data_IF_179950223903
#
_entry.id   IF_179950223903
#
_cell.length_a   1.000
_cell.length_b   1.000
_cell.length_c   1.000
_cell.angle_alpha   90.00
_cell.angle_beta   90.00
_cell.angle_gamma   90.00
#
_symmetry.space_group_name_H-M   'P 1'
#
loop_
_entity.id
_entity.type
_entity.pdbx_description
1 polymer ?
#
# COMPACT_ATOMS: atom_id res chain seq x y z
N UNK A 1 -4.41 41.38 -38.08
CA UNK A 1 -3.84 42.43 -36.61
C UNK A 1 -2.39 42.89 -37.31
N UNK A 2 -2.46 44.17 -38.28
CA UNK A 2 -1.12 45.00 -38.01
C UNK A 2 -0.05 44.89 -37.26
N UNK A 3 0.85 44.70 -37.24
CA UNK A 3 2.42 44.90 -36.76
C UNK A 3 2.09 46.32 -36.61
N UNK A 4 2.21 46.69 -35.74
CA UNK A 4 3.01 47.94 -34.70
C UNK A 4 4.11 48.23 -34.92
N UNK A 5 4.97 48.76 -36.30
CA UNK A 5 6.37 48.55 -35.97
C UNK A 5 6.86 49.84 -34.71
N UNK A 6 6.96 49.00 -33.79
CA UNK A 6 8.09 49.77 -32.64
C UNK A 6 9.01 51.20 -32.69
N UNK A 7 8.14 52.45 -32.89
CA UNK A 7 9.00 53.57 -33.64
C UNK A 7 10.22 54.08 -32.19
N UNK A 8 11.57 53.53 -32.75
CA UNK A 8 12.83 53.53 -31.58
C UNK A 8 13.29 54.69 -31.73
N UNK A 9 12.25 55.80 -32.14
CA UNK A 9 12.40 57.41 -32.21
C UNK A 9 11.97 58.09 -30.53
N UNK A 10 11.66 57.15 -29.77
CA UNK A 10 11.84 58.08 -28.60
C UNK A 10 12.55 57.46 -27.32
N UNK A 11 13.87 56.67 -27.71
CA UNK A 11 14.48 56.34 -26.75
C UNK A 11 15.29 57.49 -26.41
N UNK A 12 15.45 57.61 -24.57
CA UNK A 12 16.25 58.89 -23.93
C UNK A 12 17.61 58.56 -24.39
N UNK A 13 17.80 60.17 -24.59
CA UNK A 13 19.35 60.46 -24.90
C UNK A 13 20.49 60.11 -23.88
N UNK A 14 20.27 60.31 -22.25
CA UNK A 14 20.73 59.91 -21.18
C UNK A 14 21.09 58.10 -21.34
N UNK A 15 22.36 58.38 -21.21
CA UNK A 15 22.96 57.03 -20.80
C UNK A 15 22.90 56.11 -20.01
N UNK A 16 22.10 56.66 -18.75
CA UNK A 16 22.31 56.08 -17.34
C UNK A 16 20.62 55.59 -17.47
N UNK A 17 20.18 56.34 -17.82
CA UNK A 17 18.48 55.91 -18.53
C UNK A 17 18.22 54.64 -18.99
N UNK A 18 19.23 54.87 -20.17
CA UNK A 18 19.08 53.58 -21.28
C UNK A 18 19.54 52.35 -20.71
N UNK A 19 20.58 52.33 -19.86
CA UNK A 19 21.54 51.34 -18.90
C UNK A 19 20.33 50.94 -17.93
N UNK A 20 19.70 51.81 -17.47
CA UNK A 20 18.43 51.42 -16.47
C UNK A 20 17.55 50.17 -17.39
N UNK A 21 16.69 50.90 -18.16
CA UNK A 21 15.81 50.70 -19.53
C UNK A 21 16.46 48.58 -20.35
N UNK A 22 17.52 49.09 -20.32
CA UNK A 22 18.25 47.59 -20.74
C UNK A 22 18.50 46.88 -19.67
N UNK A 23 18.47 46.88 -18.72
CA UNK A 23 18.76 46.23 -17.07
C UNK A 23 17.49 45.51 -16.89
N UNK A 24 16.10 46.48 -16.71
CA UNK A 24 15.54 45.84 -16.82
C UNK A 24 14.68 44.60 -18.33
N UNK A 25 14.73 45.30 -19.31
CA UNK A 25 14.73 44.35 -20.36
C UNK A 25 15.27 42.84 -20.34
N UNK A 26 16.51 43.18 -19.62
CA UNK A 26 16.97 41.71 -20.00
C UNK A 26 16.76 40.90 -18.45
N UNK A 27 16.26 41.66 -17.74
CA UNK A 27 15.73 40.67 -16.37
C UNK A 27 14.33 40.24 -16.82
N UNK A 28 13.52 40.95 -17.44
CA UNK A 28 12.76 40.43 -18.20
C UNK A 28 12.36 39.53 -19.34
N UNK A 29 13.71 39.65 -19.59
CA UNK A 29 14.01 38.47 -20.70
C UNK A 29 14.32 36.66 -20.36
N UNK A 30 14.96 37.21 -19.16
CA UNK A 30 15.54 36.16 -18.18
C UNK A 30 14.75 35.28 -18.03
N UNK A 31 13.11 36.08 -16.92
CA UNK A 31 12.23 35.68 -16.79
C UNK A 31 11.09 34.87 -17.23
N UNK A 32 11.20 35.69 -18.80
CA UNK A 32 10.44 34.76 -20.05
C UNK A 32 10.96 33.53 -20.40
N UNK A 33 12.17 33.46 -20.38
CA UNK A 33 12.99 32.36 -20.61
C UNK A 33 12.76 31.17 -19.38
N UNK A 34 13.12 31.44 -18.25
CA UNK A 34 12.58 30.64 -17.59
C UNK A 34 11.16 30.33 -17.39
N UNK A 35 9.89 31.10 -17.66
CA UNK A 35 8.97 30.71 -17.87
C UNK A 35 8.76 29.54 -19.08
N UNK A 36 9.30 30.49 -20.16
CA UNK A 36 9.57 28.87 -21.77
C UNK A 36 10.23 28.01 -21.22
N UNK A 37 11.41 27.43 -20.35
CA UNK A 37 11.76 26.38 -20.31
C UNK A 37 11.12 25.60 -19.27
N UNK A 38 10.45 25.94 -18.17
CA UNK A 38 9.31 25.82 -17.09
C UNK A 38 7.86 25.01 -17.99
N UNK A 39 7.54 25.91 -18.74
CA UNK A 39 5.91 24.93 -19.86
C UNK A 39 6.40 24.12 -21.00
N UNK A 40 7.75 24.57 -21.50
CA UNK A 40 8.48 23.31 -22.58
C UNK A 40 8.71 22.00 -21.40
N UNK A 41 9.12 22.12 -20.21
CA UNK A 41 9.17 20.92 -19.27
C UNK A 41 7.87 19.97 -19.30
N UNK A 42 7.02 20.99 -18.39
CA UNK A 42 5.95 20.17 -18.66
C UNK A 42 5.21 20.10 -20.08
N UNK A 43 5.01 20.15 -20.94
CA UNK A 43 4.76 19.92 -22.01
C UNK A 43 5.33 18.36 -22.12
N UNK A 44 6.64 18.52 -22.46
CA UNK A 44 7.65 17.22 -22.59
C UNK A 44 6.93 15.99 -21.07
N UNK A 45 6.38 16.41 -20.05
CA UNK A 45 6.17 15.60 -18.97
C UNK A 45 4.06 15.41 -19.41
N UNK A 46 3.57 16.41 -20.18
CA UNK A 46 2.43 15.92 -20.49
C UNK A 46 2.63 14.77 -21.49
N UNK A 47 3.26 15.09 -22.89
CA UNK A 47 3.64 13.86 -24.25
C UNK A 47 4.17 12.70 -23.03
N UNK A 48 4.98 12.77 -22.43
CA UNK A 48 5.45 11.62 -22.03
C UNK A 48 4.28 10.60 -20.96
N UNK A 49 3.07 11.59 -20.63
CA UNK A 49 2.08 10.93 -20.11
C UNK A 49 1.06 10.68 -20.80
N UNK A 50 1.24 10.74 -21.76
CA UNK A 50 -0.04 11.11 -23.09
C UNK A 50 0.38 9.92 -23.77
N UNK A 51 1.66 9.83 -24.59
CA UNK A 51 2.33 9.40 -25.31
C UNK A 51 3.53 8.39 -25.43
N UNK A 52 3.96 8.65 -23.78
CA UNK A 52 5.04 7.67 -23.83
C UNK A 52 4.50 6.01 -23.43
N UNK A 53 5.79 5.17 -23.54
CA UNK A 53 5.34 3.90 -23.52
C UNK A 53 4.88 3.58 -21.98
N UNK A 54 3.55 2.74 -22.08
CA UNK A 54 2.92 2.15 -21.25
C UNK A 54 4.43 1.55 -20.32
N UNK A 55 3.67 0.96 -19.22
CA UNK A 55 5.43 0.74 -17.87
C UNK A 55 5.47 -1.19 -18.70
N UNK A 56 4.57 -1.54 -19.63
CA UNK A 56 4.67 -3.13 -20.24
C UNK A 56 5.40 -3.63 -21.54
N UNK A 57 5.60 -2.10 -22.05
CA UNK A 57 6.46 -2.23 -23.78
C UNK A 57 7.18 -1.56 -23.59
N UNK A 58 8.27 -3.12 -24.03
CA UNK A 58 9.55 -3.19 -23.55
C UNK A 58 10.44 -1.61 -24.93
N UNK A 59 11.14 -0.89 -24.57
CA UNK A 59 10.74 -0.17 -25.56
C UNK A 59 12.28 -0.78 -26.63
N UNK A 60 11.65 -0.64 -27.88
CA UNK A 60 12.65 -1.24 -28.97
C UNK A 60 13.97 -1.11 -28.99
N UNK A 61 14.35 -0.11 -28.80
CA UNK A 61 16.13 0.59 -28.48
C UNK A 61 16.65 -0.01 -27.09
N UNK A 62 16.24 -0.64 -26.37
CA UNK A 62 16.34 -1.38 -25.18
C UNK A 62 17.12 -3.16 -25.75
N UNK A 63 15.94 -3.14 -26.89
CA UNK A 63 16.31 -4.71 -27.49
C UNK A 63 17.58 -4.50 -28.54
N UNK A 64 18.02 -3.21 -28.68
CA UNK A 64 19.72 -2.97 -29.30
C UNK A 64 20.76 -2.85 -28.59
N UNK A 65 20.25 -2.87 -27.11
CA UNK A 65 22.01 -2.94 -26.29
C UNK A 65 22.39 -4.44 -26.03
N UNK A 66 21.61 -5.42 -26.44
CA UNK A 66 21.60 -6.98 -26.35
C UNK A 66 22.28 -7.78 -27.65
N UNK A 67 21.67 -7.01 -28.85
CA UNK A 67 21.77 -7.60 -30.12
C UNK A 67 23.06 -6.82 -31.01
N UNK A 68 23.41 -7.92 -31.51
CA UNK A 68 24.64 -7.63 -32.32
C UNK A 68 24.04 -7.09 -33.26
N UNK A 69 24.51 -5.96 -34.29
CA UNK A 69 24.19 -5.60 -35.92
C UNK A 69 23.48 -6.59 -36.80
N UNK A 70 22.66 -7.07 -37.31
CA UNK A 70 22.46 -7.61 -38.23
C UNK A 70 23.23 -7.65 -39.46
N UNK A 71 24.28 -8.55 -39.65
CA UNK A 71 24.52 -8.42 -41.26
C UNK A 71 23.85 -8.60 -42.62
N UNK A 72 23.67 -7.77 -43.40
CA UNK A 72 23.33 -7.69 -44.72
C UNK A 72 21.53 -8.45 -44.32
N UNK A 73 20.79 -7.26 -45.45
CA UNK A 73 19.97 -8.26 -45.71
C UNK A 73 19.20 -9.60 -46.58
N UNK A 74 18.58 -10.15 -46.15
CA UNK A 74 18.09 -11.51 -46.85
C UNK A 74 16.84 -11.39 -47.61
N UNK A 75 17.27 -12.34 -48.37
CA UNK A 75 16.41 -11.95 -49.52
C UNK A 75 14.69 -11.96 -49.29
N UNK A 76 13.49 -12.15 -50.12
CA UNK A 76 12.75 -12.15 -49.89
C UNK A 76 12.37 -13.43 -49.23
N UNK A 77 11.30 -13.56 -48.11
CA UNK A 77 10.62 -15.17 -48.09
C UNK A 77 9.42 -14.98 -48.28
N UNK A 78 9.33 -16.22 -49.04
CA UNK A 78 8.03 -16.58 -49.58
C UNK A 78 7.15 -17.12 -48.42
N UNK A 79 5.84 -16.52 -48.79
CA UNK A 79 4.36 -16.76 -47.12
C UNK A 79 4.98 -18.04 -46.83
N UNK A 80 4.96 -18.47 -45.82
CA UNK A 80 5.12 -19.65 -44.92
C UNK A 80 3.32 -19.88 -44.98
N UNK A 81 2.58 -21.23 -45.28
CA UNK A 81 1.44 -21.63 -45.37
C UNK A 81 1.40 -21.34 -43.39
N UNK A 82 -0.26 -21.12 -43.62
CA UNK A 82 -0.53 -21.16 -42.21
C UNK A 82 -0.30 -22.19 -41.20
N UNK A 83 -0.27 -22.01 -40.32
CA UNK A 83 -0.49 -23.10 -39.17
C UNK A 83 -1.72 -23.93 -39.51
N UNK A 84 -1.87 -25.08 -40.32
CA UNK A 84 -3.31 -25.92 -39.67
C UNK A 84 -3.50 -25.84 -38.00
N UNK A 85 -4.84 -25.50 -37.22
CA UNK A 85 -4.82 -25.26 -36.58
C UNK A 85 -5.69 -26.66 -36.07
N UNK A 86 -4.84 -27.71 -35.84
CA UNK A 86 -4.93 -29.39 -35.31
C UNK A 86 -5.41 -28.85 -34.40
N UNK A 87 -7.26 -29.02 -34.14
CA UNK A 87 -8.08 -29.17 -32.91
C UNK A 87 -7.70 -30.50 -32.33
N UNK A 88 -6.55 -30.82 -31.72
CA UNK A 88 -6.65 -32.06 -30.85
C UNK A 88 -7.64 -31.85 -29.51
N UNK A 89 -8.49 -32.68 -29.64
CA UNK A 89 -9.59 -32.33 -28.92
C UNK A 89 -8.84 -33.17 -27.71
N UNK A 90 -7.99 -32.20 -26.65
CA UNK A 90 -7.28 -32.26 -25.23
C UNK A 90 -8.19 -33.32 -24.96
N UNK A 91 -8.13 -34.59 -24.25
CA UNK A 91 -7.97 -34.99 -23.41
C UNK A 91 -8.63 -34.21 -22.17
N UNK A 92 -9.10 -34.23 -21.51
CA UNK A 92 -9.35 -33.34 -20.15
C UNK A 92 -8.37 -33.57 -19.26
N UNK A 93 -7.38 -33.59 -18.88
CA UNK A 93 -6.32 -33.78 -17.81
C UNK A 93 -7.19 -33.63 -16.42
N UNK A 94 -7.62 -35.01 -16.16
CA UNK A 94 -7.97 -34.96 -14.43
C UNK A 94 -7.62 -33.72 -13.59
N UNK A 95 -8.44 -32.84 -13.05
CA UNK A 95 -7.87 -32.39 -11.68
C UNK A 95 -6.99 -32.97 -10.51
N UNK A 96 -6.42 -34.09 -10.85
CA UNK A 96 -5.40 -34.77 -10.11
C UNK A 96 -4.26 -33.85 -9.65
N UNK A 97 -4.01 -34.20 -8.75
CA UNK A 97 -2.04 -33.13 -7.85
C UNK A 97 -1.51 -33.66 -8.70
N UNK A 98 -0.87 -32.57 -9.10
CA UNK A 98 0.49 -33.20 -9.72
C UNK A 98 2.07 -33.54 -8.84
N UNK A 99 2.20 -34.82 -9.14
CA UNK A 99 3.34 -34.89 -8.53
C UNK A 99 4.51 -33.91 -8.06
N UNK A 100 5.37 -34.03 -7.26
CA UNK A 100 6.64 -32.95 -6.84
C UNK A 100 7.56 -33.94 -7.98
N UNK A 101 8.28 -32.68 -8.53
CA UNK A 101 9.40 -33.22 -9.27
C UNK A 101 10.42 -34.14 -8.58
N UNK A 102 11.03 -35.24 -9.15
CA UNK A 102 11.77 -35.91 -8.35
C UNK A 102 13.49 -35.43 -8.15
N UNK A 103 13.66 -34.33 -9.12
CA UNK A 103 14.60 -33.70 -8.89
C UNK A 103 14.98 -32.70 -7.56
N UNK A 104 13.99 -32.16 -7.31
CA UNK A 104 13.72 -31.02 -5.88
C UNK A 104 14.59 -31.85 -4.90
N UNK A 105 14.99 -30.90 -4.05
CA UNK A 105 16.05 -31.71 -2.59
C UNK A 105 14.62 -32.23 -1.74
N UNK A 106 15.04 -32.95 -1.24
CA UNK A 106 13.96 -33.96 -0.07
C UNK A 106 14.80 -33.79 1.10
N UNK A 107 14.11 -32.90 2.17
CA UNK A 107 14.56 -33.00 3.14
C UNK A 107 13.82 -34.32 4.24
N UNK A 108 13.77 -35.40 4.52
CA UNK A 108 13.49 -36.59 5.29
C UNK A 108 12.79 -36.37 6.89
N UNK A 109 11.72 -36.10 7.16
CA UNK A 109 11.27 -36.20 8.52
C UNK A 109 10.56 -37.28 8.94
N UNK A 110 10.99 -37.88 10.20
CA UNK A 110 10.42 -39.02 10.51
C UNK A 110 9.18 -38.41 12.11
N UNK A 111 7.94 -38.94 11.79
CA UNK A 111 7.16 -38.69 12.72
C UNK A 111 6.64 -40.15 13.01
N UNK A 112 7.96 -40.43 14.21
CA UNK A 112 7.39 -41.88 15.27
C UNK A 112 6.42 -41.88 16.05
N UNK A 113 6.01 -42.83 16.73
CA UNK A 113 4.96 -43.01 18.05
C UNK A 113 6.04 -42.64 19.02
N UNK A 114 6.04 -41.84 20.06
CA UNK A 114 6.70 -41.94 21.25
C UNK A 114 7.17 -43.50 22.43
N UNK A 115 8.21 -43.59 22.35
CA UNK A 115 8.53 -44.76 23.22
C UNK A 115 8.09 -45.23 24.16
N UNK A 116 7.80 -43.69 24.85
CA UNK A 116 6.77 -44.29 26.09
C UNK A 116 5.66 -44.38 25.99
N UNK A 117 4.89 -44.17 24.69
CA UNK A 117 3.39 -44.92 24.31
C UNK A 117 3.76 -45.81 23.78
N UNK A 118 5.05 -46.48 23.27
CA UNK A 118 5.16 -47.50 23.16
C UNK A 118 5.12 -48.80 23.98
N UNK A 119 6.22 -48.43 25.12
CA UNK A 119 6.07 -49.32 26.61
C UNK A 119 4.88 -49.27 26.74
N UNK A 120 4.11 -47.99 27.14
CA UNK A 120 2.76 -48.45 28.64
C UNK A 120 1.77 -48.94 27.35
N UNK A 121 1.96 -49.57 26.06
CA UNK A 121 0.52 -50.31 25.06
C UNK A 121 0.78 -51.88 25.82
N UNK A 122 1.59 -52.16 25.93
CA UNK A 122 2.63 -53.63 26.12
C UNK A 122 2.21 -54.66 25.54
N UNK A 123 2.34 -54.43 24.21
CA UNK A 123 1.64 -55.47 23.52
C UNK A 123 3.22 -55.44 22.55
N UNK A 124 3.72 -56.24 21.05
CA UNK A 124 4.64 -56.56 20.41
C UNK A 124 4.33 -55.56 19.33
N UNK A 125 5.03 -54.98 19.18
CA UNK A 125 4.71 -54.07 17.86
C UNK A 125 5.50 -54.38 16.65
N UNK A 126 4.92 -54.53 15.29
CA UNK A 126 5.17 -54.92 14.45
C UNK A 126 5.92 -53.67 13.48
N UNK A 127 6.15 -53.08 12.58
CA UNK A 127 6.65 -51.93 11.80
C UNK A 127 5.67 -52.94 10.25
N UNK A 128 4.11 -52.40 9.54
CA UNK A 128 4.10 -53.24 8.49
C UNK A 128 4.07 -51.79 7.54
N UNK A 129 4.46 -50.89 7.08
CA UNK A 129 4.66 -50.01 6.47
C UNK A 129 4.90 -48.33 7.05
N UNK A 130 4.76 -47.86 5.89
CA UNK A 130 4.85 -46.33 6.12
C UNK A 130 3.84 -45.41 5.55
N UNK A 131 3.06 -44.35 5.91
CA UNK A 131 2.66 -43.34 4.99
C UNK A 131 3.41 -42.20 4.96
N UNK A 132 3.60 -41.81 3.49
CA UNK A 132 4.58 -41.25 3.33
C UNK A 132 3.85 -39.70 2.58
N UNK A 133 4.06 -38.43 3.36
CA UNK A 133 3.44 -37.45 2.66
C UNK A 133 4.68 -36.59 2.21
N UNK A 134 4.46 -35.70 1.10
CA UNK A 134 5.14 -34.82 0.64
C UNK A 134 4.58 -33.58 0.51
N UNK A 135 5.76 -32.62 0.89
CA UNK A 135 5.16 -30.94 0.81
C UNK A 135 6.01 -30.44 0.46
N UNK A 136 5.62 -29.32 -0.36
CA UNK A 136 6.72 -28.36 -0.75
C UNK A 136 7.05 -27.20 0.15
N UNK A 137 8.20 -27.65 0.20
CA UNK A 137 9.05 -25.94 1.45
C UNK A 137 10.07 -24.98 0.64
N UNK A 138 9.98 -23.85 1.14
CA UNK A 138 10.94 -23.07 1.00
C UNK A 138 11.77 -21.95 1.70
N UNK A 139 13.26 -22.57 1.56
CA UNK A 139 14.03 -21.90 2.24
C UNK A 139 14.45 -20.80 1.25
N UNK A 140 14.60 -19.10 1.53
CA UNK A 140 15.21 -18.44 1.11
C UNK A 140 16.54 -18.56 -0.08
N UNK A 141 15.94 -18.58 -1.32
CA UNK A 141 16.55 -18.85 -2.26
C UNK A 141 16.66 -20.23 -3.20
N UNK A 142 15.63 -20.88 -2.92
CA UNK A 142 15.70 -22.69 -2.70
C UNK A 142 14.27 -23.20 -2.81
N UNK A 143 13.94 -24.06 -3.49
CA UNK A 143 12.54 -24.79 -3.24
C UNK A 143 13.35 -26.17 -3.20
N UNK A 144 12.51 -26.92 -1.67
CA UNK A 144 13.04 -28.13 -1.99
C UNK A 144 11.74 -29.09 -1.46
N UNK A 145 11.56 -30.14 -1.06
CA UNK A 145 10.62 -31.10 -0.91
C UNK A 145 10.64 -31.51 0.44
N UNK A 146 10.22 -31.25 1.56
CA UNK A 146 9.77 -31.31 2.79
C UNK A 146 8.89 -33.08 3.08
N UNK A 147 9.77 -34.03 3.29
CA UNK A 147 9.09 -35.46 3.03
C UNK A 147 9.01 -36.35 4.22
N UNK A 148 7.85 -36.22 5.00
CA UNK A 148 7.11 -36.76 5.88
C UNK A 148 6.82 -38.02 6.06
N UNK A 149 7.84 -38.94 6.68
CA UNK A 149 7.46 -40.25 6.61
C UNK A 149 6.73 -40.39 8.29
N UNK A 150 5.55 -41.25 8.30
CA UNK A 150 5.17 -41.97 9.37
C UNK A 150 5.10 -43.26 9.21
N UNK A 151 5.71 -44.34 9.95
CA UNK A 151 5.52 -45.47 10.03
C UNK A 151 3.99 -46.07 10.58
N UNK A 152 4.04 -47.74 9.89
CA UNK A 152 2.47 -47.91 10.48
C UNK A 152 2.86 -49.29 11.13
N UNK A 153 2.02 -49.72 12.65
CA UNK A 153 2.24 -50.36 12.98
C UNK A 153 1.28 -51.26 13.31
N UNK A 154 1.75 -52.52 13.59
CA UNK A 154 0.66 -53.57 14.11
C UNK A 154 1.00 -53.82 15.27
N UNK A 155 -0.18 -53.42 16.16
CA UNK A 155 0.27 -53.66 17.45
C UNK A 155 -0.41 -55.18 17.67
N UNK A 156 0.10 -56.11 18.00
CA UNK A 156 -0.21 -57.56 18.39
C UNK A 156 -0.55 -57.99 19.81
N UNK A 157 -1.63 -58.60 20.63
CA UNK A 157 -1.73 -58.98 21.57
C UNK A 157 -1.93 -60.43 21.96
N UNK A 158 -0.55 -60.96 21.93
CA UNK A 158 -0.36 -62.64 21.57
C UNK A 158 -0.97 -63.54 22.93
N UNK A 159 -1.41 -62.85 24.09
CA UNK A 159 -1.47 -63.44 25.15
C UNK A 159 -3.26 -62.86 25.99
N UNK A 160 -3.85 -62.34 24.98
CA UNK A 160 -5.36 -61.30 25.18
C UNK A 160 -6.30 -61.58 24.19
N UNK A 161 -7.19 -61.44 24.44
CA UNK A 161 -8.10 -61.51 23.92
C UNK A 161 -8.95 -60.35 22.71
N UNK A 162 -7.79 -59.26 22.78
CA UNK A 162 -7.54 -57.72 22.70
C UNK A 162 -7.59 -58.24 21.03
N UNK A 163 -8.14 -57.58 19.76
CA UNK A 163 -7.85 -57.63 18.44
C UNK A 163 -6.21 -57.05 18.12
N UNK A 164 -5.62 -57.02 17.03
CA UNK A 164 -4.72 -56.75 16.27
C UNK A 164 -4.97 -54.75 16.30
N UNK A 165 -4.31 -54.15 16.94
CA UNK A 165 -4.57 -52.83 16.49
C UNK A 165 -3.64 -52.34 15.65
N UNK A 166 -4.21 -51.09 14.34
CA UNK A 166 -3.58 -50.25 13.31
C UNK A 166 -3.04 -49.05 14.15
N UNK A 167 -1.30 -48.78 14.24
CA UNK A 167 -1.19 -47.34 15.27
C UNK A 167 -0.18 -46.61 14.04
N UNK A 168 -0.39 -45.72 13.71
CA UNK A 168 0.51 -44.75 13.46
C UNK A 168 0.78 -42.87 13.64
N UNK A 169 1.31 -42.25 13.70
CA UNK A 169 1.77 -41.49 14.55
C UNK A 169 0.37 -40.01 14.31
N UNK A 170 0.60 -39.88 14.76
CA UNK A 170 -0.78 -38.12 14.55
C UNK A 170 0.07 -37.05 13.38
N UNK A 171 -0.32 -36.72 11.98
CA UNK A 171 -0.01 -35.66 11.98
C UNK A 171 0.26 -34.24 12.99
N UNK A 172 1.03 -33.39 13.00
CA UNK A 172 1.41 -32.02 14.04
C UNK A 172 0.64 -31.47 12.64
N UNK A 173 -0.28 -30.25 13.40
CA UNK A 173 -1.20 -29.47 13.22
C UNK A 173 -0.89 -28.39 12.30
N UNK A 174 -1.53 -28.51 11.25
CA UNK A 174 -0.54 -27.62 10.07
C UNK A 174 -1.36 -26.34 9.60
N UNK A 175 -1.08 -25.05 9.68
CA UNK A 175 -1.61 -24.24 9.02
C UNK A 175 -2.30 -23.91 7.96
N UNK A 176 -2.01 -24.66 6.96
CA UNK A 176 -2.83 -25.41 5.88
C UNK A 176 -3.13 -26.48 5.18
N UNK A 177 -4.19 -27.12 6.29
CA UNK A 177 -4.82 -28.36 5.80
C UNK A 177 -4.87 -28.75 4.64
N UNK A 178 -4.01 -29.68 4.17
CA UNK A 178 -4.48 -30.67 2.47
C UNK A 178 -3.24 -29.96 1.66
N UNK A 179 -2.64 -28.45 2.25
CA UNK A 179 -1.99 -28.30 0.94
C UNK A 179 -0.75 -29.02 0.46
N UNK A 180 -0.63 -28.67 0.08
CA UNK A 180 1.20 -29.22 -0.50
C UNK A 180 2.18 -28.26 -0.20
N UNK A 181 2.11 -27.06 0.13
CA UNK A 181 2.76 -25.62 0.58
C UNK A 181 2.81 -26.25 1.92
N UNK A 182 4.28 -26.08 2.54
CA UNK A 182 4.74 -25.56 3.85
C UNK A 182 4.54 -24.85 4.20
N UNK A 183 4.65 -24.15 5.74
CA UNK A 183 4.28 -22.79 5.91
C UNK A 183 5.52 -22.05 5.73
N UNK A 184 6.89 -22.40 5.00
CA UNK A 184 7.96 -21.43 4.63
C UNK A 184 7.43 -20.99 3.07
N UNK A 185 6.75 -21.64 2.15
CA UNK A 185 6.51 -21.59 0.80
C UNK A 185 5.76 -20.47 0.70
N UNK A 186 4.39 -20.08 2.11
CA UNK A 186 3.34 -19.60 2.17
C UNK A 186 3.66 -18.46 2.78
N UNK A 187 4.68 -18.16 3.48
CA UNK A 187 5.06 -16.85 3.93
C UNK A 187 6.16 -15.59 3.15
N UNK A 188 6.57 -16.95 1.98
CA UNK A 188 7.57 -15.82 0.95
C UNK A 188 6.58 -15.58 0.03
N UNK A 189 5.25 -16.22 -0.38
CA UNK A 189 4.59 -15.73 -1.38
C UNK A 189 3.59 -14.52 -0.66
N UNK A 190 2.86 -14.76 0.76
CA UNK A 190 2.82 -13.44 1.21
C UNK A 190 3.48 -12.32 1.52
N UNK A 191 5.15 -12.27 1.94
CA UNK A 191 5.96 -11.10 1.74
C UNK A 191 5.95 -10.48 1.00
N UNK A 192 6.77 -11.37 -0.46
CA UNK A 192 6.78 -11.29 -1.55
C UNK A 192 5.55 -10.41 -2.44
N UNK A 193 4.47 -10.91 -1.72
CA UNK A 193 2.98 -10.18 -2.11
C UNK A 193 3.31 -8.12 -1.81
N UNK A 194 3.20 -8.49 -0.42
CA UNK A 194 2.45 -7.62 0.39
C UNK A 194 3.69 -6.30 1.00
N UNK A 195 4.86 -7.18 1.21
CA UNK A 195 6.00 -6.48 1.46
C UNK A 195 6.88 -6.16 0.08
N UNK A 196 6.85 -6.93 -0.64
CA UNK A 196 7.95 -6.66 -1.53
C UNK A 196 7.64 -6.20 -2.80
N UNK A 197 6.13 -5.80 -2.93
CA UNK A 197 5.30 -5.70 -3.82
C UNK A 197 5.27 -6.47 -5.37
N UNK A 198 5.40 -7.76 -4.85
CA UNK A 198 5.96 -8.47 -6.14
C UNK A 198 4.74 -9.09 -6.46
N UNK A 199 3.72 -8.96 -7.64
CA UNK A 199 2.42 -9.62 -8.02
C UNK A 199 2.62 -11.21 -8.14
N UNK A 200 1.68 -11.89 -8.24
CA UNK A 200 1.36 -12.94 -8.31
C UNK A 200 1.82 -13.83 -9.47
N UNK A 201 1.83 -13.22 -10.48
CA UNK A 201 2.34 -13.58 -11.77
C UNK A 201 3.53 -13.53 -11.98
N UNK A 202 4.31 -12.48 -11.04
CA UNK A 202 5.77 -12.51 -11.59
C UNK A 202 6.80 -13.46 -10.25
N UNK A 203 5.69 -14.15 -9.28
CA UNK A 203 5.87 -15.11 -8.64
C UNK A 203 5.90 -16.57 -9.25
N UNK A 204 4.95 -16.31 -9.85
CA UNK A 204 4.49 -17.70 -10.67
C UNK A 204 6.09 -17.99 -11.67
N UNK A 205 6.14 -17.09 -12.45
CA UNK A 205 7.60 -17.06 -12.89
C UNK A 205 9.11 -17.21 -12.54
N UNK A 206 8.90 -16.76 -11.12
CA UNK A 206 9.53 -16.78 -10.05
C UNK A 206 10.17 -18.50 -9.77
N UNK A 207 9.08 -19.01 -9.18
CA UNK A 207 9.02 -20.02 -9.35
C UNK A 207 9.37 -21.25 -10.49
N UNK A 208 8.66 -21.09 -11.35
CA UNK A 208 8.68 -21.74 -12.59
C UNK A 208 10.67 -21.67 -12.89
N UNK A 209 10.87 -20.30 -12.57
CA UNK A 209 12.98 -20.19 -13.30
C UNK A 209 13.34 -21.56 -11.83
N UNK A 210 12.78 -21.52 -10.76
CA UNK A 210 13.65 -22.89 -9.76
C UNK A 210 12.86 -24.44 -10.31
N UNK A 211 12.47 -24.45 -11.16
CA UNK A 211 11.91 -26.08 -11.47
C UNK A 211 10.65 -26.32 -11.56
N UNK A 212 9.75 -25.39 -10.37
CA UNK A 212 8.53 -25.85 -10.05
C UNK A 212 6.92 -24.94 -10.30
N UNK A 213 6.31 -25.43 -11.49
CA UNK A 213 5.34 -24.54 -12.08
C UNK A 213 4.21 -24.41 -10.83
N UNK A 214 4.14 -23.46 -10.61
CA UNK A 214 3.20 -22.78 -9.45
C UNK A 214 1.95 -21.96 -10.26
N UNK A 215 0.55 -22.65 -10.26
CA UNK A 215 -0.70 -22.00 -10.97
C UNK A 215 -0.87 -20.96 -10.29
N UNK A 216 -1.23 -20.17 -10.79
CA UNK A 216 -1.64 -18.11 -10.09
C UNK A 216 -2.66 -18.41 -9.22
N UNK A 217 -3.96 -18.98 -10.02
CA UNK A 217 -4.74 -19.37 -9.11
C UNK A 217 -4.42 -20.18 -7.73
N UNK A 218 -3.83 -21.36 -7.74
CA UNK A 218 -2.89 -22.00 -6.32
C UNK A 218 -2.14 -20.77 -5.31
N UNK A 219 -1.86 -20.26 -5.88
CA UNK A 219 -1.18 -19.03 -5.03
C UNK A 219 -1.89 -18.19 -4.47
N UNK A 220 -3.06 -17.64 -5.29
CA UNK A 220 -4.25 -16.54 -4.62
C UNK A 220 -4.91 -17.95 -3.76
N UNK A 221 -5.51 -18.95 -3.52
CA UNK A 221 -6.01 -20.06 -2.75
C UNK A 221 -5.33 -20.34 -1.34
N UNK A 222 -3.72 -19.95 -1.29
CA UNK A 222 -2.79 -20.29 -0.36
C UNK A 222 -2.97 -18.78 0.35
N UNK A 223 -2.61 -17.60 0.09
CA UNK A 223 -3.38 -16.03 0.72
C UNK A 223 -4.47 -15.97 1.32
N UNK A 224 -5.64 -16.49 0.35
CA UNK A 224 -7.30 -16.42 1.08
C UNK A 224 -7.27 -17.89 2.18
N UNK A 225 -6.33 -18.68 2.32
CA UNK A 225 -6.25 -19.23 3.78
C UNK A 225 -5.43 -19.02 4.83
N UNK A 226 -4.52 -18.38 4.26
CA UNK A 226 -3.47 -17.57 5.25
C UNK A 226 -4.62 -16.46 5.56
N UNK A 227 -4.90 -15.98 5.22
CA UNK A 227 -5.77 -14.93 6.19
C UNK A 227 -6.49 -15.48 6.36
N UNK A 228 -7.29 -16.16 6.17
CA UNK A 228 -8.35 -16.95 7.57
C UNK A 228 -7.54 -17.37 8.57
N UNK A 229 -6.95 -17.99 8.47
CA UNK A 229 -5.43 -18.94 9.74
C UNK A 229 -5.11 -17.34 10.60
N UNK A 230 -4.53 -16.42 9.98
CA UNK A 230 -4.25 -15.13 10.46
C UNK A 230 -5.50 -14.26 10.94
N UNK A 231 -6.80 -14.47 10.99
CA UNK A 231 -7.78 -13.76 11.56
C UNK A 231 -7.91 -13.44 13.09
N UNK A 232 -7.07 -14.80 13.52
CA UNK A 232 -7.22 -14.58 15.10
C UNK A 232 -5.97 -13.53 15.68
N UNK A 233 -5.08 -13.52 15.34
CA UNK A 233 -3.75 -12.27 15.40
C UNK A 233 -4.86 -11.03 14.71
N UNK A 234 -5.71 -11.01 13.89
CA UNK A 234 -5.93 -9.65 13.15
C UNK A 234 -6.78 -8.63 14.10
N UNK A 235 -7.53 -10.06 14.42
CA UNK A 235 -8.99 -9.79 15.58
C UNK A 235 -7.87 -9.07 16.99
N UNK A 236 -6.69 -9.78 17.21
CA UNK A 236 -6.24 -9.79 18.74
C UNK A 236 -5.65 -8.05 18.50
N UNK A 237 -4.89 -8.22 17.01
CA UNK A 237 -4.34 -6.80 16.95
C UNK A 237 -5.40 -5.27 16.96
N UNK A 238 -6.90 -5.38 16.47
CA UNK A 238 -7.76 -4.87 16.23
C UNK A 238 -8.00 -4.69 17.70
N UNK A 239 -8.28 -5.50 18.64
CA UNK A 239 -8.45 -4.86 20.08
C UNK A 239 -7.73 -4.08 20.70
N UNK A 240 -6.70 -4.45 20.39
CA UNK A 240 -5.42 -3.94 20.84
C UNK A 240 -5.49 -2.06 20.60
N UNK A 241 -5.71 -2.27 19.05
CA UNK A 241 -5.51 -0.71 18.26
C UNK A 241 -6.90 -0.36 18.89
N UNK A 242 -7.81 -0.61 18.96
CA UNK A 242 -9.57 0.17 19.59
C UNK A 242 -9.15 0.56 21.19
N UNK A 243 -8.46 -0.42 21.97
CA UNK A 243 -8.15 0.00 23.32
C UNK A 243 -7.22 1.51 23.63
N UNK A 244 -6.94 1.55 22.53
CA UNK A 244 -5.46 2.83 22.66
C UNK A 244 -6.32 4.07 22.74
N UNK A 245 -6.08 5.06 23.59
CA UNK A 245 -6.42 6.48 23.67
C UNK A 245 -6.72 7.07 21.85
N UNK A 246 -5.96 6.64 21.17
CA UNK A 246 -5.51 7.68 20.00
C UNK A 246 -5.43 6.60 18.67
N UNK A 247 -5.93 7.14 17.61
CA UNK A 247 -6.52 5.89 16.54
C UNK A 247 -6.01 7.34 15.71
N UNK A 248 -5.38 6.70 14.74
CA UNK A 248 -5.25 7.40 13.21
C UNK A 248 -5.76 6.78 12.05
N UNK A 249 -6.87 6.89 11.61
CA UNK A 249 -7.46 6.73 10.43
C UNK A 249 -7.03 7.24 9.03
N UNK A 250 -7.49 6.40 7.69
CA UNK A 250 -6.89 7.19 6.70
C UNK A 250 -7.31 6.16 5.48
N UNK A 251 -8.22 5.77 4.20
CA UNK A 251 -8.53 5.00 3.61
C UNK A 251 -7.82 5.56 2.00
N UNK A 252 -7.34 4.27 1.20
CA UNK A 252 -6.78 4.28 0.25
C UNK A 252 -7.73 3.63 -0.80
N UNK A 253 -7.83 4.28 -1.83
CA UNK A 253 -8.71 3.66 -3.08
C UNK A 253 -8.32 1.94 -3.37
N UNK A 254 -8.60 1.37 -4.17
CA UNK A 254 -8.21 0.16 -4.54
C UNK A 254 -9.30 -0.59 -5.50
N UNK A 255 -8.13 -0.59 -6.74
CA UNK A 255 -9.30 -1.57 -7.54
C UNK A 255 -9.62 -2.90 -7.35
N UNK A 256 -11.20 -3.06 -7.29
CA UNK A 256 -11.60 -4.54 -7.00
C UNK A 256 -12.01 -5.23 -8.67
N UNK A 257 -11.83 -6.34 -8.73
CA UNK A 257 -12.18 -7.08 -10.03
C UNK A 257 -13.66 -7.86 -9.92
N UNK A 258 -14.89 -7.28 -10.45
CA UNK A 258 -16.20 -7.48 -9.73
C UNK A 258 -16.77 -8.60 -11.07
N UNK A 259 -16.77 -10.01 -10.64
CA UNK A 259 -17.10 -10.86 -11.89
C UNK A 259 -18.34 -10.64 -12.93
N UNK A 260 -19.67 -9.50 -12.19
CA UNK A 260 -20.96 -9.24 -12.94
C UNK A 260 -20.32 -7.68 -13.23
N UNK A 261 -19.31 -7.24 -13.66
CA UNK A 261 -19.24 -5.85 -14.16
C UNK A 261 -18.28 -5.98 -15.03
N UNK A 262 -17.88 -5.18 -16.43
CA UNK A 262 -16.96 -5.35 -17.00
C UNK A 262 -15.57 -3.97 -16.85
N UNK A 263 -16.32 -3.72 -15.99
CA UNK A 263 -14.62 -2.67 -14.62
C UNK A 263 -14.57 -2.70 -13.55
N UNK A 264 -13.39 -2.60 -12.94
CA UNK A 264 -13.52 -3.30 -11.96
C UNK A 264 -13.99 -1.87 -10.98
N UNK A 265 -14.43 -2.15 -9.52
CA UNK A 265 -14.68 -1.09 -8.90
C UNK A 265 -14.09 -1.22 -8.34
N UNK A 266 -14.16 0.41 -7.40
CA UNK A 266 -13.46 0.88 -6.31
C UNK A 266 -13.97 0.81 -5.14
N UNK A 267 -12.84 -0.62 -4.75
CA UNK A 267 -13.17 -0.94 -2.69
C UNK A 267 -12.07 -0.06 -2.33
N UNK A 268 -12.35 -0.17 -0.67
CA UNK A 268 -11.31 0.81 0.23
C UNK A 268 -11.00 -0.26 1.30
N UNK A 269 -9.45 0.25 1.27
CA UNK A 269 -8.69 -0.07 2.14
C UNK A 269 -8.52 0.77 3.42
N UNK A 270 -9.19 0.49 4.79
CA UNK A 270 -8.98 1.38 5.83
C UNK A 270 -7.87 1.15 6.49
N UNK A 271 -6.96 2.10 7.06
CA UNK A 271 -5.97 1.66 7.81
C UNK A 271 -6.10 2.32 9.20
N UNK A 272 -6.31 1.27 10.18
CA UNK A 272 -6.25 2.19 11.95
C UNK A 272 -5.05 2.31 12.19
N UNK A 273 -4.22 2.99 12.87
CA UNK A 273 -3.00 3.11 13.36
C UNK A 273 -3.03 3.28 14.92
N UNK A 274 -2.60 3.01 15.67
CA UNK A 274 -2.18 3.17 17.02
C UNK A 274 -0.68 3.09 17.26
N UNK A 275 0.29 3.46 18.89
CA UNK A 275 1.13 2.89 18.88
C UNK A 275 1.05 1.24 19.33
N UNK A 276 0.39 0.78 18.92
CA UNK A 276 0.25 -0.56 19.21
C UNK A 276 0.39 -1.46 18.11
N UNK A 277 0.06 -0.67 16.56
CA UNK A 277 0.49 -0.83 15.64
C UNK A 277 -0.94 -0.92 14.36
N UNK A 278 -0.68 -1.19 13.33
CA UNK A 278 -1.69 -1.14 12.09
C UNK A 278 -2.41 -2.17 11.90
N UNK A 279 -3.59 -1.65 12.01
CA UNK A 279 -4.68 -3.21 11.14
C UNK A 279 -4.96 -2.44 10.04
N UNK A 280 -5.52 -3.31 8.96
CA UNK A 280 -6.01 -2.48 7.97
C UNK A 280 -7.56 -3.61 8.23
N UNK A 281 -8.95 -2.80 7.18
CA UNK A 281 -9.86 -3.62 6.78
C UNK A 281 -10.51 -2.91 5.38
N UNK A 282 -10.93 -3.98 4.82
CA UNK A 282 -11.12 -3.62 3.62
C UNK A 282 -12.83 -3.66 3.17
N UNK A 283 -13.08 -2.86 2.62
CA UNK A 283 -14.63 -2.65 1.81
C UNK A 283 -15.18 -2.16 1.06
N UNK A 284 -16.15 -2.70 0.40
CA UNK A 284 -16.25 -2.93 -0.77
C UNK A 284 -16.82 -1.73 -1.55
N UNK A 285 -16.56 -0.06 -1.11
CA UNK A 285 -17.30 1.19 -1.13
C UNK A 285 -16.49 2.00 -0.08
N UNK A 286 -16.78 3.15 -0.10
CA UNK A 286 -16.54 4.71 0.88
C UNK A 286 -17.53 4.69 1.24
N UNK A 287 -18.22 3.87 1.28
CA UNK A 287 -19.64 4.05 2.84
C UNK A 287 -19.40 4.12 4.25
N UNK A 288 -19.93 4.78 5.01
CA UNK A 288 -19.71 5.26 6.57
C UNK A 288 -20.12 3.78 6.96
N UNK A 289 -20.84 2.97 6.53
CA UNK A 289 -20.88 1.78 7.15
C UNK A 289 -19.94 0.58 7.80
N UNK A 290 -18.66 1.07 6.87
CA UNK A 290 -17.64 -0.25 7.60
C UNK A 290 -16.08 0.53 8.64
N UNK A 291 -16.22 1.82 8.73
CA UNK A 291 -15.78 2.68 10.29
C UNK A 291 -16.28 2.72 10.60
N UNK A 292 -17.70 2.62 10.82
CA UNK A 292 -18.92 2.71 12.06
C UNK A 292 -18.74 1.67 12.71
N UNK A 293 -18.87 0.26 11.64
CA UNK A 293 -18.79 -1.29 12.28
C UNK A 293 -17.40 -0.99 12.76
N UNK A 294 -16.29 -0.79 12.78
CA UNK A 294 -15.04 -1.30 12.95
C UNK A 294 -14.67 0.02 14.32
N UNK A 295 -14.92 0.79 14.40
CA UNK A 295 -15.03 1.73 15.48
C UNK A 295 -15.93 1.50 16.43
N UNK A 296 -17.00 0.58 16.00
CA UNK A 296 -18.18 0.78 17.11
C UNK A 296 -18.05 0.71 18.60
N UNK A 297 -16.53 0.11 19.24
CA UNK A 297 -15.96 0.56 20.64
C UNK A 297 -15.38 1.17 20.64
N UNK A 298 -14.82 1.90 20.07
CA UNK A 298 -13.81 2.81 20.34
C UNK A 298 -14.03 4.21 21.02
N UNK A 299 -13.21 5.09 21.55
CA UNK A 299 -13.45 5.85 22.69
C UNK A 299 -11.98 6.19 22.80
N UNK A 300 -11.98 8.08 22.94
CA UNK A 300 -11.05 8.43 22.92
C UNK A 300 -10.60 9.85 21.80
N UNK A 301 -9.54 9.84 21.30
CA UNK A 301 -9.19 10.58 20.04
C UNK A 301 -8.82 9.76 18.42
N UNK A 302 -9.75 10.22 17.58
CA UNK A 302 -9.77 9.84 16.40
C UNK A 302 -8.82 10.81 15.03
N UNK A 303 -8.23 10.46 15.18
CA UNK A 303 -7.73 11.26 14.08
C UNK A 303 -7.26 11.00 12.77
N UNK A 304 -8.47 11.52 11.62
CA UNK A 304 -8.83 11.71 10.65
C UNK A 304 -8.97 12.79 9.41
N UNK A 305 -9.13 12.39 8.18
CA UNK A 305 -9.45 13.54 7.37
C UNK A 305 -10.97 13.86 7.53
N UNK A 306 -11.06 14.96 6.73
CA UNK A 306 -12.97 15.25 7.05
C UNK A 306 -13.42 14.55 6.06
N UNK A 307 -13.41 13.48 6.01
CA UNK A 307 -14.53 12.39 5.34
C UNK A 307 -15.61 12.24 6.23
N UNK A 308 -16.79 13.10 5.00
CA UNK A 308 -18.30 12.79 6.01
C UNK A 308 -18.99 11.71 6.34
N UNK A 309 -18.39 10.43 6.30
CA UNK A 309 -18.54 9.43 6.50
C UNK A 309 -18.16 9.10 8.42
N UNK A 310 -17.80 9.71 8.65
CA UNK A 310 -17.07 9.85 10.04
C UNK A 310 -18.01 10.29 10.92
N UNK A 311 -18.68 11.93 10.42
CA UNK A 311 -19.83 12.44 11.22
C UNK A 311 -20.81 11.71 12.14
N UNK A 312 -21.11 10.44 11.58
CA UNK A 312 -22.55 10.25 11.93
C UNK A 312 -21.91 9.41 13.49
N UNK A 313 -20.59 8.98 13.50
CA UNK A 313 -19.49 8.04 14.50
C UNK A 313 -19.67 9.10 15.42
N UNK A 314 -19.11 10.70 14.93
CA UNK A 314 -18.82 11.54 16.14
C UNK A 314 -20.19 12.06 17.15
N UNK A 315 -20.98 12.05 15.86
CA UNK A 315 -22.48 12.13 16.32
C UNK A 315 -23.26 11.21 17.70
N UNK A 316 -22.74 10.04 17.19
CA UNK A 316 -23.26 8.97 18.49
C UNK A 316 -22.61 8.62 19.62
N UNK A 317 -20.82 8.73 19.31
CA UNK A 317 -20.30 8.69 20.50
C UNK A 317 -20.85 10.18 21.42
N UNK A 318 -21.51 10.78 21.41
CA UNK A 318 -21.76 11.85 22.41
C UNK A 318 -20.62 12.26 23.05
N UNK A 319 -19.38 12.40 22.28
CA UNK A 319 -18.02 13.05 23.13
C UNK A 319 -17.27 11.94 22.99
N UNK A 320 -17.84 10.45 23.26
CA UNK A 320 -16.65 9.91 24.10
C UNK A 320 -15.70 9.56 22.79
N UNK A 321 -15.64 9.62 21.50
CA UNK A 321 -14.85 10.19 20.36
C UNK A 321 -14.48 11.52 20.58
N UNK A 322 -13.51 11.87 19.89
CA UNK A 322 -13.07 13.17 20.02
C UNK A 322 -12.41 13.31 18.69
N UNK A 323 -13.12 13.89 18.04
CA UNK A 323 -12.27 14.41 16.06
C UNK A 323 -11.14 15.17 17.02
N UNK A 324 -10.30 14.66 15.84
CA UNK A 324 -8.80 15.15 15.64
C UNK A 324 -8.66 15.40 13.65
N UNK A 325 -8.29 17.11 13.74
CA UNK A 325 -8.47 16.99 12.31
C UNK A 325 -6.75 16.92 11.54
N UNK A 326 -6.38 17.08 10.34
CA UNK A 326 -4.98 16.77 10.04
C UNK A 326 -4.71 18.11 8.90
N UNK A 327 -3.64 18.88 9.42
CA UNK A 327 -3.63 19.56 9.37
C UNK A 327 -2.21 19.23 7.33
N UNK A 328 -1.95 18.64 7.16
CA UNK A 328 -1.31 18.09 6.09
C UNK A 328 -2.52 18.09 5.03
N UNK A 329 -3.57 17.30 5.33
CA UNK A 329 -4.95 18.04 4.32
C UNK A 329 -5.17 19.30 4.28
N UNK A 330 -5.15 19.99 5.29
CA UNK A 330 -5.67 21.10 4.96
C UNK A 330 -4.43 22.28 4.31
N UNK A 331 -3.46 21.94 4.56
CA UNK A 331 -2.05 22.60 3.65
C UNK A 331 -2.59 22.13 2.22
N UNK A 332 -2.28 20.40 1.85
CA UNK A 332 -2.38 20.24 0.25
C UNK A 332 -3.71 20.66 -0.15
N UNK A 333 -4.72 21.29 0.20
CA UNK A 333 -5.66 21.63 -0.49
C UNK A 333 -5.03 23.58 -0.64
N UNK A 334 -4.67 23.97 0.30
CA UNK A 334 -3.83 25.32 -0.04
C UNK A 334 -2.88 25.36 -1.22
N UNK A 335 -2.25 24.39 -0.97
CA UNK A 335 -0.98 23.98 -2.20
C UNK A 335 -1.57 24.16 -3.24
N UNK A 336 -2.78 23.11 -3.69
CA UNK A 336 -3.73 22.94 -5.43
C UNK A 336 -4.61 24.79 -5.42
N UNK A 337 -4.71 25.46 -4.35
CA UNK A 337 -5.03 26.53 -5.14
C UNK A 337 -4.18 27.45 -5.47
N UNK A 338 -2.67 27.22 -5.09
CA UNK A 338 -1.47 27.97 -5.38
C UNK A 338 -1.81 28.25 -7.10
N UNK A 339 -2.29 27.85 -7.61
CA UNK A 339 -2.20 27.40 -9.05
C UNK A 339 -3.32 28.68 -9.86
N UNK A 340 -4.56 29.07 -9.10
CA UNK A 340 -5.26 30.11 -9.37
C UNK A 340 -5.51 31.02 -8.56
N UNK A 341 -4.65 30.99 -6.86
CA UNK A 341 -4.51 32.55 -6.40
C UNK A 341 -2.95 32.27 -5.47
N UNK A 342 -2.17 32.70 -6.18
CA UNK A 342 -0.88 31.93 -5.78
C UNK A 342 -0.70 33.44 -4.53
N UNK A 343 -0.70 34.51 -4.43
CA UNK A 343 -0.61 35.31 -3.50
C UNK A 343 -1.21 34.47 -1.73
N UNK A 344 -2.59 34.50 -2.04
CA UNK A 344 -3.14 33.88 -0.84
C UNK A 344 -3.06 32.85 -0.22
N UNK A 345 -2.82 31.72 -1.51
CA UNK A 345 -1.97 30.52 -1.13
C UNK A 345 -1.18 30.06 -0.40
N UNK A 346 0.18 30.82 -0.98
CA UNK A 346 1.55 31.11 -0.42
C UNK A 346 1.20 31.48 0.54
N UNK A 347 0.86 32.44 1.46
CA UNK A 347 0.38 32.99 3.14
C UNK A 347 -0.32 32.12 3.59
N UNK A 348 -1.23 31.41 3.35
CA UNK A 348 -1.74 30.07 3.82
C UNK A 348 -0.61 29.27 4.10
N UNK A 349 -0.13 28.45 3.13
CA UNK A 349 1.06 27.58 3.30
C UNK A 349 1.84 27.99 4.15
N UNK A 350 2.41 29.57 4.05
CA UNK A 350 3.41 29.82 4.99
C UNK A 350 3.17 30.19 6.83
N UNK A 351 1.64 30.58 6.71
CA UNK A 351 1.11 30.20 8.44
C UNK A 351 1.09 29.04 8.88
N UNK A 352 0.41 28.10 8.44
CA UNK A 352 0.71 26.77 8.14
C UNK A 352 1.61 26.11 8.72
N UNK A 353 2.82 26.41 8.02
CA UNK A 353 4.87 26.24 7.98
C UNK A 353 5.06 26.63 9.55
N UNK A 354 4.51 27.32 10.15
CA UNK A 354 5.01 28.01 11.12
C UNK A 354 4.44 27.04 12.55
N UNK A 355 3.21 26.41 12.23
CA UNK A 355 3.06 25.14 13.26
C UNK A 355 3.44 24.30 12.66
N UNK A 356 4.26 23.56 11.88
CA UNK A 356 5.04 22.73 12.00
C UNK A 356 6.48 22.96 12.22
N UNK A 357 7.14 24.49 12.05
CA UNK A 357 8.54 24.78 13.08
C UNK A 357 8.46 24.48 14.28
N UNK A 358 7.16 24.81 15.21
CA UNK A 358 6.91 24.42 16.44
C UNK A 358 7.40 23.30 16.92
N UNK A 359 6.11 22.31 15.82
CA UNK A 359 6.39 20.61 15.97
C UNK A 359 7.57 20.20 15.77
N UNK A 360 8.45 20.53 14.76
CA UNK A 360 10.02 20.48 14.49
C UNK A 360 10.64 20.47 15.92
N UNK A 361 10.68 22.27 16.89
CA UNK A 361 10.66 22.41 17.87
C UNK A 361 10.71 20.99 19.02
N UNK A 362 9.51 20.58 18.85
CA UNK A 362 8.74 19.91 20.17
C UNK A 362 9.33 18.49 19.89
N UNK A 363 10.20 17.71 18.66
CA UNK A 363 10.71 16.46 18.38
C UNK A 363 10.92 16.05 19.30
N UNK A 364 11.74 16.85 20.32
CA UNK A 364 12.34 16.03 21.15
C UNK A 364 12.26 16.19 22.91
N UNK A 365 11.04 16.90 22.60
CA UNK A 365 9.58 17.25 24.76
C UNK A 365 9.51 15.79 24.46
N UNK A 366 8.89 15.31 25.78
CA UNK A 366 8.18 14.85 26.26
C UNK A 366 6.54 15.41 25.55
N UNK A 367 5.84 14.16 26.50
CA UNK A 367 4.18 14.64 26.02
C UNK A 367 3.81 15.95 26.51
N UNK A 368 4.61 16.26 28.24
CA UNK A 368 3.84 17.53 28.52
C UNK A 368 4.56 18.67 28.52
N UNK A 369 6.25 18.41 28.20
CA UNK A 369 6.61 19.64 27.38
C UNK A 369 6.36 20.02 25.50
N UNK A 370 5.69 19.35 25.04
CA UNK A 370 5.17 19.35 24.11
C UNK A 370 3.85 19.63 23.91
N UNK A 371 3.30 19.47 24.77
CA UNK A 371 1.69 20.83 25.18
C UNK A 371 2.12 21.59 25.65
N UNK A 372 3.56 22.18 26.78
CA UNK A 372 3.70 23.29 27.02
C UNK A 372 3.86 24.67 25.79
N UNK A 373 4.80 23.67 25.29
CA UNK A 373 5.43 24.82 23.36
C UNK A 373 4.22 24.90 23.01
N UNK A 374 3.41 23.78 22.50
CA UNK A 374 2.08 24.26 21.47
C UNK A 374 1.13 25.80 22.48
N UNK A 375 0.99 25.20 23.65
CA UNK A 375 -0.04 26.32 24.47
C UNK A 375 0.67 27.59 24.20
N UNK A 376 2.11 27.49 24.18
CA UNK A 376 2.98 29.25 24.02
C UNK A 376 3.30 29.57 22.79
N UNK A 377 3.68 28.55 21.91
CA UNK A 377 3.56 29.08 20.52
C UNK A 377 3.06 28.83 19.07
N UNK A 378 2.07 27.74 19.89
CA UNK A 378 1.05 27.20 18.25
C UNK A 378 -0.75 27.99 18.42
N UNK A 379 -0.59 27.80 19.79
CA UNK A 379 -2.01 28.80 19.90
C UNK A 379 -2.33 29.68 19.99
N UNK A 380 -1.29 31.31 19.96
CA UNK A 380 -1.36 32.12 19.67
C UNK A 380 -1.24 32.29 18.00
N UNK A 381 -0.81 31.41 17.12
CA UNK A 381 0.10 31.27 15.53
C UNK A 381 -1.81 30.74 15.34
N UNK A 382 -2.76 30.25 16.01
CA UNK A 382 -3.56 29.80 15.62
C UNK A 382 -5.06 31.16 15.74
N UNK A 383 -4.70 31.74 17.15
CA UNK A 383 -5.12 32.69 16.91
C UNK A 383 -5.29 33.94 16.00
N UNK A 384 -3.86 33.81 15.46
CA UNK A 384 -3.70 35.18 14.43
C UNK A 384 -4.20 34.76 12.99
N UNK A 385 -4.07 33.13 13.05
CA UNK A 385 -4.79 32.64 11.80
C UNK A 385 -6.46 32.21 11.46
N UNK A 386 -6.90 32.00 12.30
CA UNK A 386 -8.68 32.37 12.28
C UNK A 386 -9.24 33.60 11.84
N UNK A 387 -8.90 34.68 12.36
CA UNK A 387 -9.67 36.03 12.03
C UNK A 387 -9.06 36.19 10.21
N UNK A 388 -7.67 35.98 9.83
CA UNK A 388 -7.45 35.88 8.69
C UNK A 388 -8.03 35.11 7.86
N UNK A 389 -8.28 33.54 7.77
CA UNK A 389 -9.22 32.95 6.82
C UNK A 389 -10.45 33.35 7.45
N UNK A 390 -11.27 33.95 8.14
CA UNK A 390 -12.66 34.26 7.98
C UNK A 390 -12.73 35.52 6.80
N UNK A 391 -11.73 36.37 7.32
CA UNK A 391 -11.37 37.69 6.52
C UNK A 391 -11.48 36.96 4.54
N UNK A 392 -10.28 36.24 4.38
CA UNK A 392 -10.28 35.30 3.15
C UNK A 392 -11.58 35.04 2.87
N UNK A 393 -12.06 34.38 3.63
CA UNK A 393 -13.44 33.31 2.85
C UNK A 393 -14.67 34.61 2.60
N UNK A 394 -14.70 35.97 3.03
CA UNK A 394 -15.61 37.00 2.56
C UNK A 394 -15.24 37.60 1.27
N UNK A 395 -14.18 37.31 0.52
CA UNK A 395 -12.96 37.95 -0.61
C UNK A 395 -12.80 37.12 -1.60
N UNK A 396 -12.99 35.79 -1.23
CA UNK A 396 -12.85 34.16 -2.07
C UNK A 396 -14.00 33.64 -2.79
N UNK A 397 -14.02 33.38 -3.90
CA UNK A 397 -15.21 32.63 -4.48
C UNK A 397 -15.67 31.12 -4.06
N UNK A 398 -16.49 31.23 -3.38
CA UNK A 398 -16.30 29.79 -2.40
C UNK A 398 -16.81 28.29 -2.86
N UNK A 399 -16.50 28.39 -4.97
CA UNK A 399 -16.39 27.31 -5.53
C UNK A 399 -14.63 27.53 -5.79
N UNK A 400 -14.14 28.60 -5.78
CA UNK A 400 -12.82 28.51 -6.18
C UNK A 400 -12.01 27.46 -5.78
N UNK A 401 -10.64 26.84 -6.38
CA UNK A 401 -9.42 26.27 -5.58
C UNK A 401 -9.21 26.98 -3.75
N UNK A 402 -9.35 28.22 -4.05
CA UNK A 402 -8.61 28.74 -2.50
C UNK A 402 -10.56 28.67 -1.84
N UNK A 403 -11.28 29.40 -2.28
CA UNK A 403 -12.60 29.26 -1.37
C UNK A 403 -12.96 27.68 -0.62
N UNK A 404 -12.55 26.62 -1.35
CA UNK A 404 -12.89 24.98 -0.91
C UNK A 404 -11.38 24.86 -0.08
N UNK A 405 -10.55 25.17 0.02
CA UNK A 405 -9.35 25.52 0.97
C UNK A 405 -9.76 25.78 2.48
N UNK A 406 -10.12 27.20 2.13
CA UNK A 406 -10.48 27.91 3.47
C UNK A 406 -11.86 27.57 4.03
N UNK A 407 -12.87 27.23 2.68
CA UNK A 407 -14.13 26.66 3.64
C UNK A 407 -13.99 25.19 4.41
N UNK A 408 -12.64 24.54 3.73
CA UNK A 408 -12.55 23.02 4.48
C UNK A 408 -11.60 23.62 5.85
N UNK A 409 -11.22 24.47 6.05
CA UNK A 409 -10.47 24.96 7.09
C UNK A 409 -11.35 25.46 8.15
N UNK A 410 -11.60 26.04 8.12
CA UNK A 410 -13.02 26.68 8.93
C UNK A 410 -14.12 25.98 9.38
N UNK A 411 -14.87 24.92 8.27
CA UNK A 411 -15.54 23.81 8.78
C UNK A 411 -14.70 22.97 9.90
N UNK A 412 -13.54 22.33 9.72
CA UNK A 412 -12.76 21.44 10.07
C UNK A 412 -11.68 22.30 11.79
N UNK A 413 -12.24 23.35 12.19
CA UNK A 413 -11.44 24.46 12.96
C UNK A 413 -11.39 23.55 14.17
N UNK A 414 -12.14 23.39 14.66
CA UNK A 414 -12.26 23.09 15.97
C UNK A 414 -11.49 21.40 15.86
N UNK A 415 -11.65 20.79 14.75
CA UNK A 415 -11.10 19.67 15.32
C UNK A 415 -9.54 19.84 15.27
N UNK A 416 -9.12 20.63 14.09
CA UNK A 416 -7.37 21.18 13.18
C UNK A 416 -6.49 21.59 15.07
N UNK A 417 -7.36 21.92 15.93
CA UNK A 417 -7.03 22.76 17.03
C UNK A 417 -6.58 21.60 18.59
N UNK A 418 -7.26 20.72 18.39
CA UNK A 418 -7.27 19.30 18.66
C UNK A 418 -5.96 19.02 19.51
N UNK A 419 -5.17 19.14 18.38
CA UNK A 419 -3.78 18.20 18.37
C UNK A 419 -2.79 19.19 20.11
N UNK A 420 -3.16 20.33 20.31
CA UNK A 420 -2.82 21.35 21.09
C UNK A 420 -3.24 21.06 22.40
N UNK A 421 -4.10 20.44 22.73
CA UNK A 421 -4.83 20.30 24.11
C UNK A 421 -4.23 18.96 24.50
N UNK A 422 -3.43 18.01 23.69
CA UNK A 422 -2.80 16.88 24.31
C UNK A 422 -1.56 16.71 23.60
N UNK A 423 0.06 16.90 24.01
CA UNK A 423 1.17 16.54 23.57
C UNK A 423 1.36 15.31 22.65
N UNK A 424 0.52 14.21 23.31
CA UNK A 424 0.68 12.89 22.38
C UNK A 424 -0.06 12.66 21.11
N UNK A 425 -0.77 13.78 20.73
CA UNK A 425 -1.63 14.32 19.07
C UNK A 425 -0.22 14.32 18.65
N UNK A 426 -0.64 13.98 17.25
CA UNK A 426 0.32 14.56 15.98
C UNK A 426 -0.48 15.65 15.04
N UNK A 427 0.13 16.23 15.09
CA UNK A 427 0.05 17.87 14.27
C UNK A 427 -1.18 16.82 12.60
N UNK A 428 -0.53 16.15 12.08
CA UNK A 428 -1.37 15.15 10.88
C UNK A 428 -1.22 14.20 10.92
N UNK A 429 -1.44 13.20 10.22
CA UNK A 429 -1.44 11.40 9.74
C UNK A 429 -0.53 11.40 9.46
N UNK A 430 1.00 12.12 9.20
CA UNK A 430 2.65 11.73 8.67
C UNK A 430 2.74 10.12 8.89
N UNK A 431 2.67 9.70 9.93
CA UNK A 431 2.27 8.35 10.47
C UNK A 431 1.72 6.98 10.03
N UNK A 432 0.71 7.44 9.03
CA UNK A 432 0.22 6.52 8.04
C UNK A 432 0.80 6.71 6.76
N UNK A 433 1.54 7.41 6.30
CA UNK A 433 2.35 7.64 4.81
C UNK A 433 3.39 7.35 4.99
N UNK A 434 4.31 6.51 6.08
CA UNK A 434 5.36 5.65 6.02
C UNK A 434 4.99 4.18 5.55
N UNK A 435 4.25 3.56 5.51
CA UNK A 435 3.84 2.84 4.41
C UNK A 435 3.45 3.07 2.87
N UNK A 436 3.68 4.30 2.18
CA UNK A 436 3.60 4.82 0.81
C UNK A 436 5.07 5.48 0.67
N UNK A 437 6.19 4.43 0.38
CA UNK A 437 7.26 5.15 -0.11
C UNK A 437 7.95 5.92 -1.02
N UNK A 438 6.66 5.87 -2.12
CA UNK A 438 6.80 6.18 -4.11
C UNK A 438 6.25 7.95 -4.25
N UNK A 439 5.11 8.48 -2.94
CA UNK A 439 5.38 9.74 -3.50
C UNK A 439 6.30 10.74 -3.33
N UNK A 440 6.90 11.25 -4.08
CA UNK A 440 8.31 12.43 -3.57
C UNK A 440 7.27 13.60 -3.29
N UNK A 441 7.95 13.95 -2.20
CA UNK A 441 7.65 15.64 -1.43
C UNK A 441 7.35 16.80 -2.66
#
# INVERSE_FOLDING_TARGET
MPEEATRLDHLPDDPTLLKGIVRELLATHRDQQRQIDQLTHRLDLLLKRVYGPRADTLDPRQLLLFAEPPAETPPALTPLPEPEIVTTAGKKIGHGRRKLPADLRRETEVIDIPESVQQATGGEWTKIGEEISEKLDYTPSSLFVRRIVRPKYVVRFPNSDHPDELRIAELPPEALPKSKAAPGLVADGIVSKLVDHLPLYRQEQRYARQGFSLARSTLCGWLAEAAHVLTPLWRLLRERVLASNIVNTDDTPVPVQDPDREHCRTGRIWAYVSRHGTVYDATADRSRAGPLEFLRTFQGFLQCDAYAGYDELFRRSQGTIIEVGCWAHARRKFVEAQKTSPREAHEAVARIKQLYAVEHEAKACDVTERRSLRQQKSVPLLAALKPWLDQLAVTTLPKSPLGEAVTYARNQWDALNVYVTDGALAIDLSLIHISEPTRPY
#
